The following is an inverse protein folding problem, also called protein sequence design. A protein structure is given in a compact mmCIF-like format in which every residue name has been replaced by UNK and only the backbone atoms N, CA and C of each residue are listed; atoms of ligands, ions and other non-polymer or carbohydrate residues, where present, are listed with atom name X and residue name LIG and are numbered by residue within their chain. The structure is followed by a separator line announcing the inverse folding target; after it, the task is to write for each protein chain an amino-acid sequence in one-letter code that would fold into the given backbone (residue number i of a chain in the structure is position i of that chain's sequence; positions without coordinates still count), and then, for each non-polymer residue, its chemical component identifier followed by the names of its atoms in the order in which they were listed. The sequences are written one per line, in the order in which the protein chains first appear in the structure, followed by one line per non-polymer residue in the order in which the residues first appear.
data_IF_054770890587
#
_entry.id   IF_054770890587
#
_cell.length_a   1.000
_cell.length_b   1.000
_cell.length_c   1.000
_cell.angle_alpha   90.00
_cell.angle_beta   90.00
_cell.angle_gamma   90.00
#
_symmetry.space_group_name_H-M   'P 1'
#
loop_
_entity.id
_entity.type
_entity.pdbx_description
1 polymer ?
#
# COMPACT_ATOMS: atom_id res chain seq x y z
N UNK A 1 -16.11 8.83 18.72
CA UNK A 1 -17.27 7.30 18.88
C UNK A 1 -18.59 7.84 17.75
N UNK A 2 -19.75 6.55 17.69
CA UNK A 2 -20.72 7.01 17.48
C UNK A 2 -21.18 8.44 17.21
N UNK A 3 -21.20 8.91 18.13
CA UNK A 3 -22.06 10.25 18.56
C UNK A 3 -20.84 11.44 17.37
N UNK A 4 -19.84 11.17 16.85
CA UNK A 4 -18.84 11.53 15.95
C UNK A 4 -18.12 12.60 16.91
N UNK A 5 -17.79 12.11 18.40
CA UNK A 5 -17.24 13.52 19.45
C UNK A 5 -15.62 12.43 19.17
N UNK A 6 -14.53 12.98 18.91
CA UNK A 6 -12.98 13.10 18.84
C UNK A 6 -12.70 13.13 20.51
N UNK A 7 -11.85 11.69 20.85
CA UNK A 7 -11.49 11.72 22.09
C UNK A 7 -9.93 11.03 22.30
N UNK A 8 -9.10 11.49 23.13
CA UNK A 8 -7.83 11.01 23.26
C UNK A 8 -8.27 9.28 23.72
N UNK A 9 -7.70 8.05 23.26
CA UNK A 9 -7.97 6.94 23.83
C UNK A 9 -6.45 6.23 23.87
N UNK A 10 -5.69 5.87 24.87
CA UNK A 10 -4.59 5.30 25.26
C UNK A 10 -4.98 3.68 24.22
N UNK A 11 -3.58 3.61 23.27
CA UNK A 11 -3.58 2.12 22.87
C UNK A 11 -4.34 1.74 21.67
N UNK A 12 -5.00 3.39 21.05
CA UNK A 12 -5.62 2.87 20.37
C UNK A 12 -5.54 2.19 18.52
N UNK A 13 -4.24 2.25 18.48
CA UNK A 13 -3.89 1.83 17.26
C UNK A 13 -3.40 -0.13 17.43
N UNK A 14 -3.21 -0.34 18.44
CA UNK A 14 -3.00 -1.37 19.15
C UNK A 14 -4.55 -2.26 19.24
N UNK A 15 -5.40 -1.59 19.68
CA UNK A 15 -7.21 -1.88 20.04
C UNK A 15 -7.57 -1.83 18.42
N UNK A 16 -7.45 -0.96 17.63
CA UNK A 16 -7.72 -1.58 16.22
C UNK A 16 -7.45 -2.41 15.50
N UNK A 17 -6.05 -2.99 15.46
CA UNK A 17 -5.48 -3.93 14.92
C UNK A 17 -5.70 -5.29 15.26
N UNK A 18 -5.90 -5.55 16.62
CA UNK A 18 -6.06 -6.75 17.69
C UNK A 18 -8.17 -6.73 17.43
N UNK A 19 -8.78 -5.48 17.12
CA UNK A 19 -10.47 -5.63 16.55
C UNK A 19 -10.18 -6.09 15.33
N UNK A 20 -9.70 -5.66 14.10
CA UNK A 20 -9.81 -5.95 13.39
C UNK A 20 -8.82 -7.15 12.10
N UNK A 21 -9.09 -8.48 12.57
CA UNK A 21 -8.87 -9.98 12.30
C UNK A 21 -8.52 -9.42 11.21
N UNK A 22 -8.58 -9.09 9.91
CA UNK A 22 -8.11 -8.74 8.36
C UNK A 22 -7.24 -8.20 8.64
N UNK A 23 -6.69 -7.02 9.44
CA UNK A 23 -5.66 -6.43 9.40
C UNK A 23 -4.60 -6.86 10.07
N UNK A 24 -4.55 -7.70 11.49
CA UNK A 24 -3.69 -8.98 11.73
C UNK A 24 -3.22 -9.91 10.89
N UNK A 25 -4.62 -10.76 10.31
CA UNK A 25 -4.11 -11.56 8.89
C UNK A 25 -3.24 -10.83 7.95
N UNK A 26 -3.61 -9.77 7.49
CA UNK A 26 -2.49 -8.97 6.14
C UNK A 26 -1.11 -8.62 6.85
N UNK A 27 -1.28 -8.29 8.47
CA UNK A 27 0.01 -7.79 9.08
C UNK A 27 1.20 -9.53 9.24
N UNK A 28 0.37 -10.53 9.78
CA UNK A 28 1.33 -11.63 9.65
C UNK A 28 1.65 -12.22 8.19
N UNK A 29 0.89 -12.05 7.44
CA UNK A 29 0.71 -12.94 5.95
C UNK A 29 2.21 -12.01 5.03
N UNK A 30 1.77 -10.39 5.67
CA UNK A 30 3.09 -9.46 4.90
C UNK A 30 3.99 -9.64 5.51
N UNK A 31 4.32 -9.98 6.28
CA UNK A 31 5.47 -9.81 7.43
C UNK A 31 6.27 -11.63 7.10
N UNK A 32 5.40 -12.49 6.88
CA UNK A 32 6.12 -13.54 6.33
C UNK A 32 6.81 -13.59 5.21
N UNK A 33 6.11 -13.00 4.22
CA UNK A 33 6.57 -12.96 2.79
C UNK A 33 7.39 -12.16 2.94
N UNK A 34 7.59 -10.82 3.63
CA UNK A 34 8.82 -10.42 3.70
C UNK A 34 10.08 -10.42 4.19
N UNK A 35 10.06 -11.54 5.61
CA UNK A 35 11.19 -12.32 5.47
C UNK A 35 11.49 -13.32 4.95
N UNK A 36 10.49 -13.85 4.06
CA UNK A 36 10.90 -15.21 3.20
C UNK A 36 11.53 -14.48 1.76
N UNK A 37 11.31 -13.34 1.64
CA UNK A 37 11.25 -12.68 0.53
C UNK A 37 13.18 -12.25 0.82
N UNK A 38 13.50 -11.63 1.76
CA UNK A 38 14.90 -11.46 2.87
C UNK A 38 15.58 -12.82 2.38
N UNK A 39 15.48 -13.28 2.99
CA UNK A 39 16.25 -14.83 2.86
C UNK A 39 16.21 -15.61 1.36
N UNK A 40 15.00 -15.51 0.87
CA UNK A 40 15.05 -15.85 -0.29
C UNK A 40 16.19 -15.06 -1.17
N UNK A 41 16.54 -13.56 -1.01
CA UNK A 41 17.41 -13.07 -1.67
C UNK A 41 18.65 -13.27 -1.10
N UNK A 42 18.92 -13.37 -0.05
CA UNK A 42 20.30 -13.80 0.74
C UNK A 42 21.32 -15.14 0.07
N UNK A 43 20.04 -16.20 -0.21
CA UNK A 43 20.26 -17.41 -0.60
C UNK A 43 20.53 -17.24 -2.11
N UNK A 44 19.77 -16.36 -3.00
CA UNK A 44 19.66 -16.81 -4.36
C UNK A 44 20.63 -15.24 -5.39
N UNK A 45 21.05 -15.99 -6.34
CA UNK A 45 21.60 -14.94 -7.10
C UNK A 45 20.36 -14.06 -8.20
N UNK A 46 19.20 -14.62 -7.98
CA UNK A 46 18.02 -14.51 -8.92
C UNK A 46 17.36 -13.64 -8.65
N UNK A 47 16.27 -12.85 -9.13
CA UNK A 47 15.07 -11.84 -9.08
C UNK A 47 13.86 -12.45 -8.09
N UNK A 48 13.86 -13.58 -8.08
CA UNK A 48 12.83 -14.26 -7.86
C UNK A 48 12.36 -13.94 -6.21
N UNK A 49 13.26 -13.20 -5.62
CA UNK A 49 12.48 -12.72 -4.27
C UNK A 49 11.85 -11.98 -3.92
N UNK A 50 11.55 -11.00 -5.38
CA UNK A 50 11.02 -10.26 -5.12
C UNK A 50 9.30 -10.02 -5.56
N UNK A 51 8.91 -11.16 -5.95
CA UNK A 51 7.56 -12.06 -5.70
C UNK A 51 7.23 -12.37 -4.67
N UNK A 52 7.96 -12.73 -3.96
CA UNK A 52 7.69 -12.70 -1.85
C UNK A 52 7.57 -11.31 -1.20
N UNK A 53 8.50 -10.79 -1.37
CA UNK A 53 9.00 -9.44 -0.37
C UNK A 53 8.07 -8.26 -1.15
N UNK A 54 7.73 -8.50 -2.46
CA UNK A 54 6.97 -7.26 -2.82
C UNK A 54 5.48 -7.14 -2.76
N UNK A 55 4.84 -8.21 -2.67
CA UNK A 55 3.19 -8.63 -1.68
C UNK A 55 3.11 -8.60 -0.40
N UNK A 56 4.37 -8.93 0.24
CA UNK A 56 4.77 -9.08 1.66
C UNK A 56 4.46 -7.36 1.81
N UNK A 57 5.11 -6.45 1.70
CA UNK A 57 5.81 -5.23 1.58
C UNK A 57 4.09 -4.07 1.51
N UNK A 58 3.45 -4.62 0.28
CA UNK A 58 1.91 -3.97 0.35
C UNK A 58 0.73 -4.62 1.47
N UNK A 59 1.45 -5.51 1.50
CA UNK A 59 0.15 -6.14 3.01
C UNK A 59 0.74 -5.33 3.87
N UNK A 60 1.49 -5.27 4.49
CA UNK A 60 2.35 -4.37 5.44
C UNK A 60 2.03 -3.07 5.74
N UNK A 61 1.76 -2.39 4.29
CA UNK A 61 1.81 -0.76 3.96
C UNK A 61 0.26 -0.70 4.40
N UNK A 62 -0.60 -1.76 4.18
CA UNK A 62 -2.34 -1.37 3.70
C UNK A 62 -2.55 -1.83 5.33
N UNK A 63 -2.04 -2.50 6.19
CA UNK A 63 -2.10 -2.68 7.21
C UNK A 63 -2.14 -1.73 8.21
N UNK A 64 -0.58 -0.82 7.87
CA UNK A 64 -0.69 0.31 8.69
C UNK A 64 -1.37 1.28 8.30
N UNK A 65 -1.93 1.34 7.24
CA UNK A 65 -2.98 2.74 6.86
C UNK A 65 -4.48 2.13 7.24
N UNK A 66 -4.76 1.28 7.19
CA UNK A 66 -6.19 0.37 7.65
C UNK A 66 -6.42 0.64 8.94
N UNK A 67 -5.30 0.39 9.84
CA UNK A 67 -4.94 0.37 11.62
C UNK A 67 -5.08 2.50 12.02
N UNK A 68 -4.76 3.02 11.11
CA UNK A 68 -4.31 4.60 11.39
C UNK A 68 -5.95 5.03 11.25
N UNK A 69 -6.54 4.66 9.74
CA UNK A 69 -7.67 5.54 9.64
C UNK A 69 -8.84 4.68 9.60
N UNK A 70 -9.18 2.74 9.91
CA UNK A 70 -10.79 2.49 9.88
C UNK A 70 -10.67 2.77 11.49
N UNK A 71 -11.98 1.74 12.16
CA UNK A 71 -12.35 1.67 13.42
C UNK A 71 -12.74 3.36 14.28
N UNK A 72 -13.09 3.51 13.49
CA UNK A 72 -13.74 5.07 14.03
C UNK A 72 -12.24 5.84 14.52
N UNK A 73 -11.53 5.86 13.75
CA UNK A 73 -10.18 6.67 13.83
C UNK A 73 -10.23 7.69 13.24
N UNK A 74 -9.47 8.69 13.74
CA UNK A 74 -9.33 9.68 13.23
C UNK A 74 -7.76 10.18 12.72
N UNK A 75 -7.74 9.73 10.94
CA UNK A 75 -6.05 9.25 10.48
C UNK A 75 -5.40 10.80 10.41
N UNK A 76 -6.12 11.91 10.81
CA UNK A 76 -5.40 13.17 10.57
C UNK A 76 -5.33 13.91 11.93
N UNK A 77 -5.55 13.58 13.34
CA UNK A 77 -5.57 14.19 14.54
C UNK A 77 -5.49 15.70 14.31
N UNK A 78 -6.58 16.50 14.85
CA UNK A 78 -5.78 17.54 15.32
C UNK A 78 -4.96 18.25 17.14
N UNK A 79 -4.49 18.91 16.93
CA UNK A 79 -3.59 18.98 18.36
C UNK A 79 -4.12 20.17 18.87
N UNK A 80 -4.67 21.28 18.65
CA UNK A 80 -5.68 22.44 19.50
C UNK A 80 -6.84 22.43 19.27
N UNK A 81 -7.12 21.50 18.82
CA UNK A 81 -9.01 20.98 18.75
C UNK A 81 -8.94 19.88 18.65
N UNK A 82 -9.86 18.88 19.39
CA UNK A 82 -10.16 17.42 18.72
C UNK A 82 -10.95 17.28 17.92
N UNK A 83 -11.63 18.14 17.94
CA UNK A 83 -12.96 18.06 17.41
C UNK A 83 -13.00 18.04 15.71
N UNK A 84 -11.81 19.34 15.62
CA UNK A 84 -11.42 19.76 14.08
C UNK A 84 -10.72 18.62 13.30
N UNK A 85 -10.39 17.37 14.27
CA UNK A 85 -9.59 16.09 13.69
C UNK A 85 -10.37 15.59 12.05
N UNK A 86 -9.61 15.41 11.44
CA UNK A 86 -10.07 14.66 9.95
C UNK A 86 -10.07 13.01 10.19
N UNK A 87 -11.06 12.34 9.78
CA UNK A 87 -11.87 11.27 9.95
C UNK A 87 -12.32 10.75 8.31
N UNK A 88 -12.43 9.90 8.28
CA UNK A 88 -12.56 9.46 6.22
C UNK A 88 -14.12 9.71 6.23
N UNK A 89 -14.82 9.80 7.33
CA UNK A 89 -16.21 10.55 6.90
C UNK A 89 -16.53 12.39 6.70
N UNK A 90 -15.75 12.72 7.35
CA UNK A 90 -15.20 14.39 7.11
C UNK A 90 -14.21 14.81 5.68
N UNK A 91 -13.48 14.11 5.51
CA UNK A 91 -12.49 14.55 4.62
C UNK A 91 -12.78 13.58 3.40
N UNK A 92 -14.03 13.19 3.44
CA UNK A 92 -14.42 12.62 2.09
C UNK A 92 -14.56 13.56 0.95
N UNK A 93 -14.62 12.83 -0.38
CA UNK A 93 -15.15 13.99 -1.31
C UNK A 93 -17.16 13.30 -1.16
N UNK A 94 -17.88 14.08 -2.07
CA UNK A 94 -19.10 13.99 -2.03
C UNK A 94 -19.87 12.63 -2.78
N UNK A 95 -20.23 12.18 -2.20
CA UNK A 95 -21.41 10.91 -3.29
C UNK A 95 -20.47 10.44 -4.38
N UNK A 96 -21.51 11.43 -5.07
CA UNK A 96 -21.32 11.57 -6.37
C UNK A 96 -19.93 11.28 -6.88
N UNK A 97 -18.95 12.88 -6.58
CA UNK A 97 -17.54 12.54 -7.18
C UNK A 97 -16.86 11.17 -6.91
N UNK A 98 -17.31 10.59 -5.89
CA UNK A 98 -16.70 9.00 -4.97
C UNK A 98 -16.99 8.12 -5.83
N UNK A 99 -18.58 8.08 -6.38
CA UNK A 99 -18.97 7.03 -6.81
C UNK A 99 -17.89 7.55 -8.34
N UNK A 100 -18.22 8.36 -9.22
CA UNK A 100 -17.49 8.44 -10.20
C UNK A 100 -15.89 7.94 -10.05
N UNK A 101 -15.07 8.19 -9.34
CA UNK A 101 -13.71 7.90 -8.70
C UNK A 101 -13.88 6.30 -8.71
N UNK A 102 -14.55 6.17 -8.13
CA UNK A 102 -14.95 4.33 -7.94
C UNK A 102 -14.41 3.77 -9.28
N UNK A 103 -15.61 4.17 -10.01
CA UNK A 103 -15.17 3.39 -11.57
C UNK A 103 -14.42 4.02 -12.27
N UNK A 104 -13.72 4.57 -12.12
CA UNK A 104 -12.40 4.96 -13.00
C UNK A 104 -11.52 4.30 -12.46
N UNK A 105 -11.57 4.06 -11.05
CA UNK A 105 -10.38 2.96 -10.02
C UNK A 105 -10.58 1.47 -11.00
N UNK A 106 -12.19 1.31 -11.42
CA UNK A 106 -12.08 -0.25 -12.59
C UNK A 106 -11.38 -0.21 -13.22
N UNK A 107 -10.28 1.14 -13.75
CA UNK A 107 -9.70 0.57 -15.41
C UNK A 107 -8.46 0.17 -14.72
N UNK A 108 -8.10 0.55 -13.17
CA UNK A 108 -6.46 0.07 -12.63
C UNK A 108 -5.87 -1.39 -13.90
N UNK A 109 -6.90 -2.15 -13.74
CA UNK A 109 -6.21 -3.70 -14.19
C UNK A 109 -5.66 -3.33 -15.78
N UNK A 110 -6.68 -2.84 -15.91
CA UNK A 110 -6.19 -2.18 -17.93
C UNK A 110 -4.35 -1.04 -17.82
N UNK A 111 -4.82 -0.36 -17.05
CA UNK A 111 -3.25 0.06 -16.77
C UNK A 111 -2.11 -0.75 -16.62
N UNK A 112 -2.19 -1.19 -15.38
CA UNK A 112 -1.04 -2.92 -15.10
C UNK A 112 -0.87 -3.62 -16.15
N UNK A 113 -1.77 -4.03 -16.53
CA UNK A 113 -1.69 -4.93 -18.04
C UNK A 113 -0.75 -3.96 -19.04
N UNK A 114 -0.99 -2.95 -19.22
CA UNK A 114 0.11 -1.83 -20.17
C UNK A 114 1.30 -1.80 -19.37
N UNK A 115 1.24 -1.35 -18.12
CA UNK A 115 2.90 -1.87 -17.57
C UNK A 115 3.29 -2.83 -17.75
N UNK A 116 2.41 -3.99 -17.76
CA UNK A 116 3.44 -5.64 -17.36
C UNK A 116 3.93 -6.02 -18.73
N UNK A 117 2.81 -5.16 -20.07
CA UNK A 117 3.26 -5.52 -21.45
C UNK A 117 4.60 -4.83 -21.90
N UNK A 118 4.67 -3.53 -21.60
CA UNK A 118 5.64 -2.97 -21.33
C UNK A 118 6.80 -2.79 -21.02
N UNK A 119 7.06 -3.35 -19.92
CA UNK A 119 8.10 -3.94 -18.86
C UNK A 119 8.34 -5.24 -19.32
N UNK A 120 7.65 -6.29 -20.11
CA UNK A 120 8.00 -7.46 -20.79
C UNK A 120 9.02 -7.55 -22.16
N UNK A 121 8.16 -6.10 -22.84
CA UNK A 121 8.90 -5.67 -23.77
C UNK A 121 10.12 -5.07 -23.82
N UNK A 122 10.62 -4.52 -22.96
CA UNK A 122 11.72 -3.93 -22.93
C UNK A 122 12.76 -4.89 -21.77
N UNK A 123 12.09 -6.33 -21.13
CA UNK A 123 13.67 -6.98 -20.46
C UNK A 123 13.58 -8.00 -21.37
N UNK A 124 12.84 -8.21 -22.72
CA UNK A 124 13.39 -9.14 -23.77
C UNK A 124 13.93 -8.86 -24.32
N UNK A 125 14.98 -7.34 -24.69
CA UNK A 125 16.17 -7.30 -25.29
C UNK A 125 17.00 -6.57 -23.90
N UNK A 126 18.16 -7.31 -23.75
CA UNK A 126 18.66 -7.10 -22.63
C UNK A 126 20.10 -6.25 -23.35
N UNK A 127 20.23 -5.42 -22.57
CA UNK A 127 20.99 -4.11 -22.69
C UNK A 127 22.39 -4.85 -23.15
N UNK A 128 23.11 -4.51 -23.82
CA UNK A 128 24.61 -4.99 -24.15
C UNK A 128 25.48 -4.07 -24.07
N UNK A 129 26.55 -3.94 -23.47
CA UNK A 129 27.88 -3.53 -22.99
C UNK A 129 27.91 -2.13 -24.30
N UNK A 130 28.40 -3.04 -25.71
CA UNK A 130 28.06 -2.81 -26.96
C UNK A 130 27.20 -1.08 -27.64
N UNK A 131 26.12 -1.31 -26.72
CA UNK A 131 24.77 -0.66 -27.09
C UNK A 131 25.16 0.89 -25.67
N UNK A 132 25.46 0.59 -24.84
CA UNK A 132 25.75 1.47 -24.10
C UNK A 132 27.33 2.17 -24.46
N UNK A 133 28.02 1.72 -24.75
CA UNK A 133 29.28 2.26 -25.34
C UNK A 133 28.88 3.58 -26.55
N UNK A 134 28.21 2.69 -27.89
CA UNK A 134 27.42 3.47 -28.85
C UNK A 134 26.58 4.87 -28.48
N UNK A 135 25.59 4.61 -27.65
CA UNK A 135 25.09 6.03 -26.96
C UNK A 135 25.92 6.86 -26.20
N UNK A 136 26.97 6.62 -25.36
CA UNK A 136 27.68 7.53 -25.01
C UNK A 136 28.55 8.54 -26.29
N UNK A 137 28.82 7.92 -27.62
CA UNK A 137 29.59 8.10 -28.62
C UNK A 137 29.01 9.76 -29.00
N UNK A 138 27.57 9.57 -29.05
CA UNK A 138 26.92 10.83 -29.60
C UNK A 138 25.98 11.29 -28.72
#
# INVERSE_FOLDING_TARGET
DAAGVVSMVPGKYLSNLLASPLSLIMLLAGLLLVIAGVISAARSKGRAAIWMAGPGTILVGLTVFFTAGYNNTAFYPSKVDLQSSLTIYNASSSHYTLTIMTYVALLIPFVLAYIGHVWNAMDSRKLSADEMVYDDLY
#
